data_IF_451528713209
#
_entry.id   IF_451528713209
#
_cell.length_a   1.000
_cell.length_b   1.000
_cell.length_c   1.000
_cell.angle_alpha   90.00
_cell.angle_beta   90.00
_cell.angle_gamma   90.00
#
_symmetry.space_group_name_H-M   'P 1'
#
loop_
_entity.id
_entity.type
_entity.pdbx_description
1 polymer ?
#
# COMPACT_ATOMS: atom_id res chain seq x y z
N UNK A 1 -40.12 31.69 13.68
CA UNK A 1 -39.50 31.75 12.18
C UNK A 1 -38.47 30.97 11.80
N UNK A 2 -38.28 29.93 11.47
CA UNK A 2 -37.35 29.37 10.89
C UNK A 2 -36.54 30.01 9.22
N UNK A 3 -35.60 30.63 9.84
CA UNK A 3 -34.93 31.08 8.39
C UNK A 3 -34.41 29.97 7.66
N UNK A 4 -34.67 29.91 6.66
CA UNK A 4 -34.18 29.31 5.39
C UNK A 4 -32.86 29.49 4.85
N UNK A 5 -31.61 29.00 5.08
CA UNK A 5 -30.31 29.67 4.52
C UNK A 5 -29.97 28.77 3.21
N UNK A 6 -30.02 29.80 2.10
CA UNK A 6 -29.56 29.63 0.73
C UNK A 6 -28.02 29.35 0.59
N UNK A 7 -27.50 28.31 0.37
CA UNK A 7 -26.21 28.23 0.09
C UNK A 7 -25.82 29.07 -1.23
N UNK A 8 -24.50 29.29 -0.99
CA UNK A 8 -24.09 30.23 -2.03
C UNK A 8 -22.60 29.67 -2.64
N UNK A 9 -22.48 28.98 -3.42
CA UNK A 9 -20.56 28.48 -4.02
C UNK A 9 -20.56 29.33 -5.12
N UNK A 10 -19.08 29.60 -4.81
CA UNK A 10 -18.44 30.53 -5.84
C UNK A 10 -17.14 29.94 -6.06
N UNK A 11 -17.23 29.37 -7.45
CA UNK A 11 -15.92 28.73 -8.29
C UNK A 11 -14.78 29.89 -8.55
N UNK A 12 -14.72 30.84 -9.02
CA UNK A 12 -14.08 32.03 -9.02
C UNK A 12 -14.22 33.17 -8.20
N UNK A 13 -13.55 33.43 -7.33
CA UNK A 13 -13.59 34.26 -5.86
C UNK A 13 -13.32 35.96 -6.97
N UNK A 14 -12.36 35.77 -8.06
CA UNK A 14 -11.97 37.00 -8.59
C UNK A 14 -13.18 37.66 -9.44
N UNK A 15 -14.14 36.63 -10.48
CA UNK A 15 -14.96 36.98 -11.31
C UNK A 15 -16.31 37.16 -10.33
N UNK A 16 -16.28 36.84 -9.68
CA UNK A 16 -16.98 36.90 -8.28
C UNK A 16 -17.47 38.47 -7.76
N UNK A 17 -15.99 38.36 -7.50
CA UNK A 17 -15.46 39.99 -6.73
C UNK A 17 -15.50 40.92 -7.45
N UNK A 18 -15.52 40.91 -9.34
CA UNK A 18 -15.79 42.00 -10.06
C UNK A 18 -16.81 42.04 -10.15
N UNK A 19 -17.98 41.55 -10.47
CA UNK A 19 -19.12 41.51 -10.65
C UNK A 19 -19.72 42.48 -9.45
N UNK A 20 -20.12 42.32 -7.85
CA UNK A 20 -19.78 42.64 -7.10
C UNK A 20 -19.51 43.89 -7.08
N UNK A 21 -18.30 44.05 -7.18
CA UNK A 21 -17.62 46.06 -7.30
C UNK A 21 -18.55 46.74 -8.75
N UNK A 22 -18.70 45.65 -9.66
CA UNK A 22 -19.69 46.83 -10.95
C UNK A 22 -20.82 47.14 -10.19
N UNK A 23 -21.62 46.16 -9.31
CA UNK A 23 -22.96 46.45 -8.45
C UNK A 23 -22.58 47.29 -7.45
N UNK A 24 -21.59 47.71 -6.53
CA UNK A 24 -21.36 48.65 -5.74
C UNK A 24 -20.75 49.88 -6.77
N UNK A 25 -20.64 49.97 -7.58
CA UNK A 25 -20.04 51.44 -8.51
C UNK A 25 -19.10 52.04 -7.52
N UNK A 26 -19.11 53.57 -7.57
CA UNK A 26 -18.57 54.23 -7.13
C UNK A 26 -18.08 53.96 -5.23
N UNK A 27 -19.02 53.18 -4.71
CA UNK A 27 -18.97 52.75 -3.08
C UNK A 27 -17.89 51.74 -3.12
N UNK A 28 -17.65 51.17 -4.63
CA UNK A 28 -16.62 50.12 -4.40
C UNK A 28 -15.33 50.36 -4.16
N UNK A 29 -14.72 49.36 -3.04
CA UNK A 29 -13.49 49.66 -2.32
C UNK A 29 -12.46 49.26 -3.87
N UNK A 30 -10.95 49.05 -3.43
CA UNK A 30 -10.23 48.34 -4.53
C UNK A 30 -10.72 46.61 -4.58
N UNK A 31 -10.36 46.22 -5.59
CA UNK A 31 -10.59 44.75 -6.02
C UNK A 31 -9.85 43.77 -4.84
N UNK A 32 -8.83 44.23 -4.74
CA UNK A 32 -8.31 43.31 -3.44
C UNK A 32 -8.34 43.14 -2.01
N UNK A 33 -8.90 44.25 -1.61
CA UNK A 33 -9.98 45.19 -0.15
C UNK A 33 -11.12 43.87 -0.53
N UNK A 34 -12.30 44.30 -1.30
CA UNK A 34 -13.17 43.59 -1.56
C UNK A 34 -12.85 41.89 -1.32
N UNK A 35 -12.06 41.47 -1.92
CA UNK A 35 -11.60 39.79 -1.90
C UNK A 35 -11.07 39.61 -0.93
N UNK A 36 -10.79 40.26 0.14
CA UNK A 36 -10.34 40.23 1.15
C UNK A 36 -11.35 40.27 2.62
N UNK A 37 -12.09 41.31 1.84
CA UNK A 37 -13.35 41.05 2.71
C UNK A 37 -14.45 39.84 3.16
N UNK A 38 -14.29 39.56 1.35
CA UNK A 38 -14.77 37.88 1.03
C UNK A 38 -14.49 36.98 2.00
N UNK A 39 -13.31 36.77 1.85
CA UNK A 39 -12.18 35.94 2.61
C UNK A 39 -12.84 35.88 3.92
N UNK A 40 -13.22 37.24 4.92
CA UNK A 40 -13.22 37.36 6.07
C UNK A 40 -14.71 37.18 6.28
N UNK A 41 -15.18 37.22 5.37
CA UNK A 41 -16.91 36.90 5.44
C UNK A 41 -17.31 35.28 5.37
N UNK A 42 -16.59 34.64 4.84
CA UNK A 42 -16.04 33.13 5.31
C UNK A 42 -15.31 32.12 6.08
N UNK A 43 -14.77 33.56 7.08
CA UNK A 43 -14.27 33.39 8.18
C UNK A 43 -12.44 32.65 8.35
N UNK A 44 -12.28 33.72 6.96
CA UNK A 44 -11.08 33.60 6.78
C UNK A 44 -10.10 34.41 7.17
N UNK A 45 -9.02 34.72 7.45
CA UNK A 45 -8.73 36.21 7.89
C UNK A 45 -8.07 37.00 6.71
N UNK A 46 -7.80 36.19 5.51
CA UNK A 46 -7.27 37.57 4.19
C UNK A 46 -7.22 35.70 3.44
N UNK A 47 -7.38 36.64 1.81
CA UNK A 47 -7.20 35.42 1.19
C UNK A 47 -5.91 34.74 0.57
N UNK A 48 -4.73 35.19 1.26
CA UNK A 48 -3.81 34.32 1.48
C UNK A 48 -4.20 33.19 2.39
N UNK A 49 -4.64 33.68 3.60
CA UNK A 49 -4.81 32.12 4.68
C UNK A 49 -6.14 31.46 3.89
N UNK A 50 -6.87 31.52 3.20
CA UNK A 50 -8.09 30.75 2.52
C UNK A 50 -6.92 29.98 1.52
N UNK A 51 -6.31 30.53 0.73
CA UNK A 51 -5.34 29.67 -0.14
C UNK A 51 -4.59 29.10 0.58
N UNK A 52 -3.98 29.25 1.76
CA UNK A 52 -3.01 27.92 2.68
C UNK A 52 -4.06 27.45 2.72
N UNK A 53 -5.01 27.05 3.22
CA UNK A 53 -5.78 26.26 4.02
C UNK A 53 -6.05 25.26 2.84
N UNK A 54 -6.69 25.60 1.73
CA UNK A 54 -7.23 25.17 0.60
C UNK A 54 -6.40 24.07 -0.16
N UNK A 55 -5.18 25.11 0.13
CA UNK A 55 -3.50 24.41 -0.60
C UNK A 55 -3.10 23.15 0.68
N UNK A 56 -3.80 23.17 1.91
CA UNK A 56 -3.49 22.26 2.54
C UNK A 56 -4.65 20.91 2.57
N UNK A 57 -5.56 21.47 2.13
CA UNK A 57 -6.97 20.70 2.72
C UNK A 57 -6.03 19.80 1.25
N UNK A 58 -6.14 20.10 -0.14
CA UNK A 58 -5.90 19.66 -1.47
C UNK A 58 -4.69 18.38 -0.95
N UNK A 59 -3.69 19.18 -0.70
CA UNK A 59 -2.17 18.18 0.20
C UNK A 59 -2.78 17.20 0.82
N UNK A 60 -3.47 16.95 2.06
CA UNK A 60 -4.36 15.91 2.38
C UNK A 60 -4.84 15.03 1.97
N UNK A 61 -5.46 15.72 1.10
CA UNK A 61 -6.47 14.73 0.03
C UNK A 61 -5.75 13.66 -0.72
N UNK A 62 -4.65 14.53 -1.57
CA UNK A 62 -3.65 13.78 -2.06
C UNK A 62 -3.20 12.67 -1.37
N UNK A 63 -2.69 13.03 -0.25
CA UNK A 63 -1.72 11.72 0.72
C UNK A 63 -2.92 11.18 0.70
N UNK A 64 -4.35 10.70 0.89
CA UNK A 64 -5.14 9.83 1.39
C UNK A 64 -5.13 9.26 -0.11
N UNK A 65 -4.95 9.73 -1.74
CA UNK A 65 -5.37 8.44 -2.51
C UNK A 65 -4.23 8.05 -2.21
N UNK A 66 -4.88 6.28 -2.37
CA UNK A 66 -3.58 5.17 -1.85
C UNK A 66 -2.11 5.04 -3.21
N UNK A 67 -0.82 5.31 -2.55
CA UNK A 67 -0.08 4.96 -3.48
C UNK A 67 -0.32 4.01 -4.58
N UNK A 68 -0.30 4.90 -6.03
CA UNK A 68 -0.01 3.97 -6.65
C UNK A 68 1.09 2.99 -6.40
N UNK A 69 0.77 1.79 -6.76
CA UNK A 69 1.47 0.64 -6.24
C UNK A 69 3.28 0.89 -7.77
N UNK A 70 4.35 0.85 -6.86
CA UNK A 70 5.70 0.76 -7.59
C UNK A 70 5.69 -0.70 -8.44
N UNK A 71 5.20 -0.01 -9.84
CA UNK A 71 4.48 -1.49 -10.81
C UNK A 71 6.33 -2.02 -10.72
N UNK A 72 7.43 -1.17 -11.25
CA UNK A 72 8.88 -1.42 -11.97
C UNK A 72 9.61 -2.29 -10.72
N UNK A 73 8.92 -1.84 -9.18
CA UNK A 73 10.23 -3.01 -8.04
C UNK A 73 9.06 -3.86 -8.17
N UNK A 74 7.62 -4.29 -8.23
CA UNK A 74 6.93 -5.29 -8.02
C UNK A 74 7.61 -6.15 -9.47
N UNK A 75 7.80 -5.60 -10.61
CA UNK A 75 8.03 -6.65 -11.58
C UNK A 75 9.41 -6.93 -11.14
N UNK A 76 10.61 -6.16 -11.08
CA UNK A 76 12.02 -6.24 -10.68
C UNK A 76 12.14 -8.06 -9.58
N UNK A 77 11.12 -7.44 -8.49
CA UNK A 77 10.98 -8.88 -7.67
C UNK A 77 9.95 -10.06 -7.96
N UNK A 78 9.09 -10.00 -9.13
CA UNK A 78 8.91 -11.37 -9.64
C UNK A 78 9.48 -12.15 -10.49
N UNK A 79 10.96 -11.25 -10.95
CA UNK A 79 11.80 -11.97 -11.59
C UNK A 79 13.12 -12.73 -10.72
N UNK A 80 12.69 -12.49 -9.74
CA UNK A 80 13.04 -13.39 -8.18
C UNK A 80 13.33 -14.39 -8.02
N UNK A 81 11.65 -15.01 -8.29
CA UNK A 81 11.07 -16.22 -8.41
C UNK A 81 10.47 -16.62 -9.62
N UNK A 82 11.06 -18.25 -9.54
CA UNK A 82 10.17 -19.36 -10.78
C UNK A 82 9.22 -18.81 -10.77
N UNK A 83 8.29 -20.05 -12.11
CA UNK A 83 7.30 -19.90 -12.55
C UNK A 83 6.58 -20.61 -11.29
N UNK A 84 7.03 -21.86 -10.69
CA UNK A 84 6.17 -22.56 -9.03
C UNK A 84 6.29 -21.50 -8.12
N UNK A 85 6.38 -20.05 -7.60
CA UNK A 85 6.45 -18.85 -6.57
C UNK A 85 7.79 -19.50 -6.11
N UNK A 86 8.94 -19.98 -5.82
CA UNK A 86 9.58 -20.42 -4.96
C UNK A 86 11.20 -19.40 -5.52
N UNK A 87 11.66 -18.87 -4.48
CA UNK A 87 12.68 -17.65 -4.37
C UNK A 87 13.76 -18.17 -4.93
N UNK A 88 14.69 -17.89 -5.98
CA UNK A 88 15.50 -18.32 -6.59
C UNK A 88 16.96 -18.01 -6.06
N UNK A 89 17.08 -16.97 -5.70
CA UNK A 89 18.34 -16.50 -4.83
C UNK A 89 17.95 -15.43 -4.00
N UNK A 90 18.43 -14.99 -3.23
CA UNK A 90 18.56 -13.56 -2.22
C UNK A 90 18.97 -12.91 -3.08
N UNK A 91 18.01 -11.78 -2.99
CA UNK A 91 18.47 -10.37 -3.77
C UNK A 91 18.92 -9.28 -3.23
N UNK A 92 19.97 -8.68 -3.87
CA UNK A 92 21.40 -7.75 -2.97
C UNK A 92 20.68 -6.22 -2.78
N UNK A 93 19.27 -5.93 -3.34
CA UNK A 93 18.75 -4.73 -3.34
C UNK A 93 17.78 -4.59 -1.93
N UNK A 94 18.05 -4.21 -0.87
CA UNK A 94 17.00 -3.72 0.40
C UNK A 94 15.37 -3.63 -0.03
N UNK A 95 15.05 -3.05 -1.01
CA UNK A 95 13.58 -2.87 -1.21
C UNK A 95 12.73 -4.05 -1.92
N UNK A 96 13.65 -5.19 -2.89
CA UNK A 96 13.28 -6.40 -3.18
C UNK A 96 13.44 -7.60 -2.34
N UNK A 97 14.54 -7.18 -1.75
CA UNK A 97 14.37 -7.96 0.06
C UNK A 97 13.22 -8.10 0.61
N UNK A 98 12.94 -6.91 1.28
CA UNK A 98 12.01 -6.60 2.03
C UNK A 98 10.40 -7.33 1.33
N UNK A 99 9.97 -6.74 -0.41
CA UNK A 99 9.15 -7.32 -0.97
C UNK A 99 9.35 -8.79 -0.77
N UNK A 100 10.07 -9.18 -1.69
CA UNK A 100 10.15 -10.88 -1.55
C UNK A 100 10.21 -11.54 0.15
N UNK A 101 10.33 -11.23 1.16
CA UNK A 101 9.95 -11.38 2.16
C UNK A 101 8.37 -11.73 2.20
N UNK A 102 7.87 -10.34 2.05
CA UNK A 102 6.57 -10.72 1.88
C UNK A 102 6.03 -12.18 1.09
N UNK A 103 5.85 -12.02 0.22
CA UNK A 103 5.73 -13.18 -0.84
C UNK A 103 6.23 -14.04 0.06
N UNK A 104 7.27 -14.28 1.29
CA UNK A 104 7.46 -15.91 2.04
C UNK A 104 6.40 -15.58 2.75
N UNK A 105 6.26 -14.17 3.35
CA UNK A 105 5.22 -14.39 4.60
C UNK A 105 3.98 -14.81 5.10
N UNK A 106 3.67 -14.74 3.20
CA UNK A 106 2.22 -15.34 3.16
C UNK A 106 1.90 -16.75 3.31
N UNK A 107 3.14 -17.50 2.96
CA UNK A 107 2.84 -18.34 2.85
C UNK A 107 2.60 -19.04 4.91
N UNK A 108 2.92 -18.51 5.55
CA UNK A 108 2.94 -18.70 6.78
C UNK A 108 1.50 -18.59 7.63
N UNK A 109 0.92 -19.87 8.28
CA UNK A 109 -0.39 -19.42 8.46
C UNK A 109 -0.34 -18.77 10.31
N UNK A 110 -1.42 -17.86 10.02
CA UNK A 110 -2.15 -16.63 10.66
C UNK A 110 -2.11 -17.33 12.09
N UNK A 111 -0.97 -16.50 13.31
CA UNK A 111 -1.09 -17.08 14.64
C UNK A 111 -1.10 -18.10 15.52
N UNK A 112 -0.50 -19.10 14.17
CA UNK A 112 0.37 -20.53 14.68
C UNK A 112 1.22 -20.15 15.27
N UNK A 113 1.37 -20.80 16.73
CA UNK A 113 3.10 -20.97 16.67
C UNK A 113 3.66 -22.33 16.31
N UNK A 114 4.95 -22.16 15.90
CA UNK A 114 5.67 -23.18 15.03
C UNK A 114 6.88 -23.19 15.75
N UNK A 115 7.61 -24.48 15.92
CA UNK A 115 8.94 -24.84 15.96
C UNK A 115 9.72 -24.41 14.79
N UNK A 116 11.17 -23.88 15.28
CA UNK A 116 12.04 -23.49 14.35
C UNK A 116 12.25 -24.63 13.31
N UNK A 117 11.67 -25.93 13.31
CA UNK A 117 11.88 -27.45 12.29
C UNK A 117 11.09 -26.93 11.16
N UNK A 118 9.95 -26.68 11.55
CA UNK A 118 8.31 -26.63 11.01
C UNK A 118 8.54 -25.06 9.80
N UNK A 119 9.35 -24.14 10.47
CA UNK A 119 9.71 -22.89 9.69
C UNK A 119 10.71 -23.39 8.58
N UNK A 120 11.40 -23.74 9.33
CA UNK A 120 12.47 -24.58 8.29
C UNK A 120 12.28 -24.58 7.12
N UNK A 121 11.54 -26.14 7.36
CA UNK A 121 10.26 -26.93 6.32
C UNK A 121 9.67 -26.12 5.46
N UNK A 122 8.63 -24.36 5.68
CA UNK A 122 7.96 -23.86 5.00
C UNK A 122 9.22 -23.05 4.26
N UNK A 123 10.03 -22.52 5.13
CA UNK A 123 10.43 -21.72 4.15
C UNK A 123 11.63 -22.70 2.74
N UNK A 124 12.18 -23.90 3.28
CA UNK A 124 13.07 -24.77 2.12
C UNK A 124 11.81 -25.13 0.90
N UNK A 125 10.76 -24.94 1.02
CA UNK A 125 9.46 -25.26 0.42
C UNK A 125 9.46 -24.11 -0.71
N UNK A 126 9.75 -22.75 -0.42
CA UNK A 126 9.45 -21.73 -0.77
C UNK A 126 11.26 -20.99 -1.38
N UNK A 127 12.06 -21.33 -1.48
CA UNK A 127 13.51 -21.01 -2.06
C UNK A 127 14.28 -22.18 -2.58
N UNK A 128 15.12 -21.79 -3.56
CA UNK A 128 16.26 -22.60 -4.11
C UNK A 128 17.60 -22.62 -3.62
N UNK A 129 17.99 -21.55 -2.94
CA UNK A 129 19.34 -21.54 -2.36
C UNK A 129 19.73 -21.88 -0.77
N UNK A 130 18.74 -22.68 -0.37
CA UNK A 130 19.19 -23.59 0.96
C UNK A 130 19.42 -22.88 2.22
N UNK A 131 19.04 -21.52 2.60
CA UNK A 131 19.33 -20.70 3.84
C UNK A 131 17.89 -20.47 4.00
N UNK A 132 17.47 -21.02 4.66
CA UNK A 132 16.33 -20.56 5.62
C UNK A 132 16.90 -19.96 6.61
N UNK A 133 18.23 -19.59 6.96
CA UNK A 133 18.71 -19.25 8.31
C UNK A 133 18.64 -17.89 7.99
N UNK A 134 19.50 -17.69 6.96
CA UNK A 134 19.23 -15.90 6.61
C UNK A 134 17.47 -15.83 6.41
N UNK A 135 17.02 -16.30 5.67
CA UNK A 135 15.38 -15.53 5.70
C UNK A 135 15.06 -15.30 6.92
N UNK A 136 14.74 -15.81 7.78
CA UNK A 136 14.02 -16.29 9.39
C UNK A 136 14.78 -14.85 9.90
N UNK A 137 16.21 -14.79 10.54
CA UNK A 137 16.95 -13.88 10.46
C UNK A 137 16.29 -12.17 9.75
N UNK A 138 16.37 -12.05 8.96
CA UNK A 138 16.13 -10.72 8.35
C UNK A 138 14.21 -10.74 8.33
N UNK A 139 13.54 -11.87 8.05
CA UNK A 139 11.98 -12.09 9.09
C UNK A 139 11.92 -11.08 9.77
N UNK A 140 12.15 -11.61 10.77
CA UNK A 140 12.75 -11.23 12.28
C UNK A 140 12.80 -9.62 12.46
N UNK A 141 14.07 -9.18 11.93
CA UNK A 141 14.61 -7.64 11.58
C UNK A 141 13.35 -7.10 10.84
N UNK A 142 12.67 -7.43 9.89
CA UNK A 142 11.52 -6.85 9.36
C UNK A 142 10.39 -6.55 9.66
N UNK A 143 10.24 -7.53 11.13
CA UNK A 143 8.74 -7.21 12.04
C UNK A 143 8.00 -8.25 11.30
N UNK A 144 8.18 -9.51 10.37
CA UNK A 144 7.44 -10.43 9.78
C UNK A 144 7.52 -11.40 10.58
N UNK A 145 8.11 -12.14 11.13
CA UNK A 145 7.95 -12.88 12.26
C UNK A 145 8.50 -12.40 13.57
N UNK A 146 7.94 -12.92 15.06
CA UNK A 146 8.58 -13.09 15.99
C UNK A 146 9.24 -14.51 16.84
N UNK A 147 9.80 -14.77 17.52
CA UNK A 147 10.44 -16.02 18.53
C UNK A 147 10.75 -15.59 19.50
N UNK A 148 10.71 -16.66 20.41
CA UNK A 148 10.51 -16.30 21.89
C UNK A 148 12.74 -16.53 21.81
N UNK A 149 13.49 -15.73 23.41
CA UNK A 149 14.68 -15.89 23.43
C UNK A 149 15.34 -16.94 23.51
N UNK A 150 14.65 -18.06 23.71
CA UNK A 150 15.52 -19.68 23.55
C UNK A 150 15.58 -19.65 22.19
N UNK A 151 15.22 -19.01 20.63
CA UNK A 151 14.96 -19.65 19.39
C UNK A 151 13.72 -20.17 19.42
N UNK A 152 12.93 -20.63 20.21
CA UNK A 152 11.46 -21.52 19.89
C UNK A 152 10.36 -21.07 19.39
N UNK A 153 9.17 -20.84 19.46
CA UNK A 153 7.73 -20.31 18.78
C UNK A 153 7.95 -19.15 18.05
N UNK A 154 8.17 -19.44 16.60
CA UNK A 154 7.58 -18.68 15.67
C UNK A 154 6.65 -18.24 15.49
N UNK A 155 6.43 -17.38 15.16
CA UNK A 155 4.53 -16.99 14.69
C UNK A 155 4.80 -15.82 14.05
N UNK A 156 4.14 -15.88 12.86
CA UNK A 156 3.41 -14.64 12.17
C UNK A 156 3.29 -13.32 12.77
N UNK A 157 3.75 -12.32 12.58
CA UNK A 157 3.29 -10.93 12.93
C UNK A 157 2.52 -10.60 11.61
N UNK A 158 0.60 -10.42 12.26
CA UNK A 158 -0.01 -9.66 11.16
C UNK A 158 0.03 -8.53 11.20
N UNK A 159 -0.43 -8.25 9.82
CA UNK A 159 -0.02 -6.76 9.20
C UNK A 159 -0.27 -6.52 8.35
N UNK A 160 -1.17 -5.17 8.11
CA UNK A 160 -1.31 -5.02 6.34
C UNK A 160 -0.20 -4.84 5.48
N UNK A 161 -0.10 -5.40 4.47
CA UNK A 161 1.13 -5.67 3.60
C UNK A 161 0.73 -4.62 2.94
N UNK A 162 1.94 -3.81 2.49
CA UNK A 162 1.89 -2.85 1.35
C UNK A 162 1.38 -3.09 -0.06
N UNK A 163 0.62 -1.69 -0.40
CA UNK A 163 0.19 -2.32 -1.57
C UNK A 163 0.79 -3.27 -3.01
N UNK A 164 1.92 -2.93 -2.94
CA UNK A 164 2.74 -3.89 -4.13
C UNK A 164 3.11 -5.37 -3.24
N UNK A 165 3.53 -5.27 -2.05
CA UNK A 165 2.96 -6.61 -1.40
C UNK A 165 1.99 -7.45 -1.72
N UNK A 166 0.70 -6.45 -1.32
CA UNK A 166 -0.42 -7.25 -1.87
C UNK A 166 -0.30 -7.94 -3.62
N UNK A 167 0.04 -7.04 -4.31
CA UNK A 167 0.14 -7.48 -6.17
C UNK A 167 1.40 -8.42 -6.36
N UNK A 168 2.28 -8.43 -5.38
CA UNK A 168 3.20 -9.94 -5.42
C UNK A 168 2.86 -10.80 -4.67
N UNK A 169 1.98 -10.66 -3.72
CA UNK A 169 1.54 -12.19 -2.95
C UNK A 169 0.61 -12.69 -4.07
N UNK A 170 -0.93 -12.23 -4.51
CA UNK A 170 -1.46 -12.31 -5.37
C UNK A 170 -1.00 -13.37 -6.49
N UNK A 171 0.13 -12.73 -7.30
CA UNK A 171 0.20 -13.34 -8.53
C UNK A 171 1.65 -14.56 -8.25
N UNK A 172 2.09 -14.53 -6.98
CA UNK A 172 2.97 -15.44 -5.84
C UNK A 172 1.52 -17.05 -5.74
N UNK A 173 0.68 -16.45 -5.13
CA UNK A 173 -0.32 -17.08 -4.77
C UNK A 173 -0.88 -18.14 -6.11
N UNK A 174 -0.94 -17.29 -6.75
CA UNK A 174 -1.45 -18.26 -8.55
C UNK A 174 -0.77 -18.86 -8.52
N UNK A 175 0.84 -18.81 -8.62
CA UNK A 175 2.04 -19.84 -9.33
C UNK A 175 1.76 -20.89 -8.44
N UNK A 176 1.60 -20.50 -6.67
CA UNK A 176 1.41 -22.24 -5.92
C UNK A 176 0.49 -22.95 -6.13
N UNK A 177 -0.61 -21.99 -6.50
CA UNK A 177 -2.27 -22.92 -6.58
C UNK A 177 -1.85 -23.83 -7.76
N UNK A 178 -1.13 -23.78 -9.16
CA UNK A 178 -0.94 -23.69 -10.54
C UNK A 178 0.60 -25.24 -10.06
N UNK A 179 1.19 -24.77 -9.21
CA UNK A 179 2.59 -26.05 -8.25
C UNK A 179 1.60 -27.16 -7.97
N UNK A 180 0.62 -26.65 -7.01
CA UNK A 180 -0.35 -27.62 -6.27
C UNK A 180 -1.18 -28.72 -6.97
N UNK A 181 -1.85 -27.87 -8.11
CA UNK A 181 -2.66 -28.69 -8.88
C UNK A 181 -1.66 -29.64 -9.91
N UNK A 182 -0.65 -29.19 -10.09
CA UNK A 182 0.25 -30.21 -10.77
C UNK A 182 1.22 -31.53 -10.11
N UNK A 183 1.16 -31.02 -8.84
CA UNK A 183 1.23 -32.36 -8.30
C UNK A 183 0.23 -33.21 -7.64
N UNK A 184 -1.16 -32.46 -7.72
CA UNK A 184 -1.72 -33.51 -7.26
C UNK A 184 -2.52 -34.76 -8.38
N UNK A 185 -1.85 -34.17 -9.97
CA UNK A 185 -1.84 -34.54 -11.32
C UNK A 185 -1.39 -35.62 -11.64
N UNK A 186 -0.35 -36.51 -10.86
CA UNK A 186 0.28 -37.19 -11.72
C UNK A 186 0.62 -38.23 -10.20
N UNK A 187 0.90 -39.96 -10.66
CA UNK A 187 0.50 -40.35 -11.74
C UNK A 187 -0.19 -41.90 -11.57
N UNK A 188 -1.80 -41.60 -11.42
CA UNK A 188 -2.69 -42.87 -11.35
C UNK A 188 -3.39 -43.18 -12.87
N UNK A 189 -2.74 -43.93 -13.44
CA UNK A 189 -3.06 -43.67 -15.22
C UNK A 189 -2.35 -44.34 -16.26
N UNK A 190 -1.55 -44.99 -15.52
CA UNK A 190 -0.65 -46.17 -16.55
C UNK A 190 -0.40 -47.42 -16.09
N UNK A 191 -1.71 -48.23 -15.74
CA UNK A 191 -2.14 -49.66 -15.55
C UNK A 191 -3.20 -50.19 -16.30
N UNK A 192 -2.63 -50.91 -17.68
CA UNK A 192 -3.43 -52.11 -17.90
C UNK A 192 -4.76 -51.89 -18.86
N UNK A 193 -4.66 -51.41 -19.73
CA UNK A 193 -5.36 -52.54 -21.45
C UNK A 193 -4.39 -53.88 -21.64
N UNK A 194 -4.64 -54.61 -21.80
CA UNK A 194 -4.07 -56.20 -22.64
C UNK A 194 -4.95 -55.69 -23.83
#
# INVERSE_FOLDING_TARGET
MTRKSIPLQVDDLSHFSRALARQLGEASPPHLTLMNMLARAAGFQNLQHQRAVQAAAGRLAQANTAPSADHRLIERTLTQFDASGRLLRWPSRRAVQTLALFGLWAVFPPDTPMPETEVNRLLLAEHEFEDPATLRRTMISCGLLTRQRDGSNYRRIEQEPPTEAKALISRLSARRKQRSALATAGPEGRATRR
#
